data_IF_555130260234
#
_entry.id   IF_555130260234
#
_cell.length_a   1.000
_cell.length_b   1.000
_cell.length_c   1.000
_cell.angle_alpha   90.00
_cell.angle_beta   90.00
_cell.angle_gamma   90.00
#
_symmetry.space_group_name_H-M   'P 1'
#
loop_
_entity.id
_entity.type
_entity.pdbx_description
1 polymer ?
#
# COMPACT_ATOMS: atom_id res chain seq x y z
N UNK A 1 2.72 -8.87 27.76
CA UNK A 1 1.50 -8.25 27.07
C UNK A 1 2.56 -8.14 25.76
N UNK A 2 2.30 -8.28 24.36
CA UNK A 2 2.69 -7.97 23.06
C UNK A 2 2.16 -6.83 23.18
N UNK A 3 2.86 -5.46 23.09
CA UNK A 3 2.43 -4.42 22.72
C UNK A 3 2.90 -4.33 21.21
N UNK A 4 1.39 -3.65 20.66
CA UNK A 4 1.48 -3.18 18.87
C UNK A 4 2.52 -3.87 17.68
N UNK A 5 2.16 -5.05 17.73
CA UNK A 5 2.49 -5.67 16.17
C UNK A 5 2.75 -4.59 14.86
N UNK A 6 1.44 -3.79 15.03
CA UNK A 6 1.59 -2.50 14.53
C UNK A 6 2.53 -1.35 14.32
N UNK A 7 3.53 -0.77 14.07
CA UNK A 7 4.72 0.02 14.37
C UNK A 7 4.85 1.17 13.35
N UNK A 8 3.80 0.47 12.31
CA UNK A 8 4.40 2.03 11.45
C UNK A 8 3.41 2.57 10.94
N UNK A 9 3.17 3.98 10.93
CA UNK A 9 2.21 4.54 10.28
C UNK A 9 2.07 4.83 8.81
N UNK A 10 1.16 4.03 7.77
CA UNK A 10 0.72 3.82 6.26
C UNK A 10 0.11 5.21 6.30
N UNK A 11 0.09 5.60 5.14
CA UNK A 11 -1.04 6.26 4.51
C UNK A 11 -1.48 5.45 3.23
N UNK A 12 -3.13 5.17 3.52
CA UNK A 12 -3.67 4.33 2.10
C UNK A 12 -4.62 5.60 1.38
N UNK A 13 -4.70 5.29 0.01
CA UNK A 13 -4.71 6.35 -0.86
C UNK A 13 -5.17 5.54 -1.62
N UNK A 14 -6.79 6.23 -2.35
CA UNK A 14 -7.42 6.02 -3.50
C UNK A 14 -7.48 6.75 -4.51
N UNK A 15 -7.62 6.06 -5.41
CA UNK A 15 -7.53 6.32 -7.43
C UNK A 15 -9.07 7.05 -7.02
N UNK A 16 -9.00 8.42 -7.53
CA UNK A 16 -10.32 8.99 -7.70
C UNK A 16 -9.54 10.40 -9.29
N UNK A 17 -10.95 10.63 -9.23
CA UNK A 17 -10.91 11.41 -11.08
C UNK A 17 -11.65 12.72 -10.27
N UNK A 18 -11.10 13.72 -10.82
CA UNK A 18 -11.49 14.94 -10.18
C UNK A 18 -11.07 15.60 -11.88
N UNK A 19 -12.31 16.30 -11.94
CA UNK A 19 -12.46 17.44 -12.80
C UNK A 19 -11.55 19.08 -12.74
N UNK A 20 -10.36 18.97 -14.11
CA UNK A 20 -9.98 20.43 -14.31
C UNK A 20 -10.58 21.63 -14.27
N UNK A 21 -9.80 22.56 -14.12
CA UNK A 21 -10.56 23.72 -14.91
C UNK A 21 -11.32 24.02 -16.16
N UNK A 22 -10.59 22.74 -16.93
CA UNK A 22 -10.99 22.58 -18.21
C UNK A 22 -12.29 21.49 -18.65
N UNK A 23 -12.52 20.66 -17.69
CA UNK A 23 -13.32 19.97 -17.79
C UNK A 23 -12.88 18.15 -18.04
N UNK A 24 -11.84 18.29 -17.92
CA UNK A 24 -11.05 17.42 -18.43
C UNK A 24 -10.99 16.55 -17.08
N UNK A 25 -11.04 15.04 -17.12
CA UNK A 25 -11.13 13.96 -16.22
C UNK A 25 -9.49 13.63 -15.59
N UNK A 26 -9.07 14.38 -14.69
CA UNK A 26 -7.79 14.15 -14.16
C UNK A 26 -7.88 13.20 -12.98
N UNK A 27 -6.74 12.21 -13.06
CA UNK A 27 -6.78 10.71 -11.70
C UNK A 27 -5.84 11.66 -11.27
N UNK A 28 -6.63 11.57 -10.12
CA UNK A 28 -5.70 11.62 -8.64
C UNK A 28 -5.92 10.83 -7.58
N UNK A 29 -4.52 11.19 -6.70
CA UNK A 29 -4.73 9.68 -5.33
C UNK A 29 -4.97 10.76 -4.53
N UNK A 30 -6.44 10.38 -3.65
CA UNK A 30 -6.59 11.16 -2.16
C UNK A 30 -6.40 9.99 -1.44
N UNK A 31 -6.24 10.48 -0.38
CA UNK A 31 -5.58 10.08 0.82
C UNK A 31 -6.94 9.54 1.82
N UNK A 32 -7.11 7.92 1.50
CA UNK A 32 -8.18 7.91 2.17
C UNK A 32 -8.51 7.48 3.61
N UNK A 33 -6.80 7.22 4.17
CA UNK A 33 -6.82 7.04 5.72
C UNK A 33 -5.60 6.54 6.02
N UNK A 34 -5.08 7.17 7.62
CA UNK A 34 -3.91 6.79 7.86
C UNK A 34 -4.11 5.91 9.31
N UNK A 35 -3.53 4.85 8.96
CA UNK A 35 -3.22 4.06 9.71
C UNK A 35 -1.77 2.98 10.19
N UNK A 36 -2.34 2.54 11.48
CA UNK A 36 -0.51 1.61 11.87
C UNK A 36 -0.63 0.33 11.07
N UNK A 37 0.31 0.25 10.48
CA UNK A 37 0.44 -1.10 10.11
C UNK A 37 1.83 -1.77 10.69
N UNK A 38 1.99 -2.91 10.50
CA UNK A 38 3.40 -4.06 10.58
C UNK A 38 3.51 -4.23 9.05
N UNK A 39 5.21 -4.14 9.27
CA UNK A 39 5.92 -4.49 7.50
C UNK A 39 6.12 -6.03 8.18
N UNK A 40 5.55 -6.91 7.22
CA UNK A 40 6.37 -8.56 6.79
C UNK A 40 7.13 -8.57 5.94
N UNK A 41 8.68 -8.39 6.29
CA UNK A 41 9.17 -8.72 4.68
C UNK A 41 9.01 -9.87 4.18
N UNK A 42 9.09 -9.85 2.80
CA UNK A 42 9.02 -11.70 2.44
C UNK A 42 10.34 -12.34 2.93
N UNK A 43 10.17 -12.81 3.99
CA UNK A 43 11.05 -13.67 4.40
C UNK A 43 11.68 -15.18 3.41
N UNK A 44 12.97 -15.17 2.57
CA UNK A 44 14.00 -15.83 2.49
C UNK A 44 13.44 -17.23 2.17
N UNK A 45 12.02 -18.11 2.32
CA UNK A 45 11.81 -19.55 1.94
C UNK A 45 11.56 -19.58 0.65
N UNK A 46 11.31 -19.12 -0.16
CA UNK A 46 11.03 -19.25 -1.57
C UNK A 46 11.15 -18.48 -2.54
N UNK A 47 12.98 -17.92 -2.71
CA UNK A 47 13.35 -17.78 -4.01
C UNK A 47 14.95 -17.80 -4.41
N UNK A 48 14.96 -19.23 -3.95
CA UNK A 48 16.14 -19.69 -4.79
C UNK A 48 15.40 -19.74 -5.98
N UNK A 49 14.52 -19.62 -6.78
CA UNK A 49 14.18 -20.66 -8.25
C UNK A 49 13.43 -19.40 -8.81
N UNK A 50 13.90 -17.82 -8.63
CA UNK A 50 13.20 -16.99 -9.49
C UNK A 50 14.41 -15.83 -9.70
N UNK A 51 15.66 -16.18 -10.84
CA UNK A 51 16.65 -15.21 -11.13
C UNK A 51 16.02 -14.75 -12.47
N UNK A 52 14.75 -13.76 -12.24
CA UNK A 52 14.42 -12.83 -13.01
C UNK A 52 13.38 -11.44 -12.31
N UNK A 53 14.28 -10.58 -12.27
CA UNK A 53 13.32 -8.85 -12.16
C UNK A 53 12.85 -8.57 -10.79
N UNK A 54 13.71 -9.06 -9.54
CA UNK A 54 13.01 -8.93 -8.49
C UNK A 54 13.23 -7.02 -8.13
N UNK A 55 12.02 -6.31 -9.58
CA UNK A 55 11.91 -5.06 -8.87
C UNK A 55 10.88 -4.92 -8.50
N UNK A 56 9.73 -5.49 -7.95
CA UNK A 56 8.86 -5.86 -7.58
C UNK A 56 9.26 -6.50 -6.17
N UNK A 57 9.68 -6.01 -5.18
CA UNK A 57 9.64 -6.80 -4.05
C UNK A 57 8.23 -7.16 -2.78
N UNK A 58 7.69 -8.02 -3.58
CA UNK A 58 6.87 -8.34 -2.39
C UNK A 58 6.77 -8.49 -1.15
N UNK A 59 5.70 -7.11 -0.95
CA UNK A 59 5.76 -6.82 0.71
C UNK A 59 4.79 -6.70 1.33
N UNK A 60 4.56 -7.56 2.26
CA UNK A 60 3.54 -7.79 2.96
C UNK A 60 3.29 -6.55 3.98
N UNK A 61 2.19 -5.67 4.07
CA UNK A 61 2.07 -4.95 5.01
C UNK A 61 0.58 -5.75 5.60
N UNK A 62 0.67 -5.86 7.30
CA UNK A 62 -0.58 -6.42 7.86
C UNK A 62 -1.16 -5.03 8.53
N UNK A 63 -2.41 -4.77 8.61
CA UNK A 63 -3.24 -3.80 9.02
C UNK A 63 -4.20 -4.10 10.13
N UNK A 64 -5.23 -3.82 10.94
CA UNK A 64 -6.61 -3.56 11.11
C UNK A 64 -7.65 -3.94 9.83
N UNK A 65 -8.53 -4.88 10.14
CA UNK A 65 -9.38 -5.36 9.38
C UNK A 65 -10.16 -4.12 8.89
N UNK A 66 -10.63 -3.44 7.96
CA UNK A 66 -11.07 -2.66 6.92
C UNK A 66 -11.83 -2.98 6.06
N UNK A 67 -13.26 -2.60 5.50
CA UNK A 67 -14.08 -2.91 4.74
C UNK A 67 -13.94 -2.41 3.31
N UNK A 68 -14.01 -0.80 3.92
CA UNK A 68 -13.05 0.42 2.93
C UNK A 68 -11.90 -0.14 2.16
N UNK A 69 -10.89 -0.71 2.11
CA UNK A 69 -10.26 -0.95 0.95
C UNK A 69 -10.38 -2.16 0.07
N UNK A 70 -9.86 -1.87 -0.84
CA UNK A 70 -10.59 -2.41 -2.22
C UNK A 70 -8.89 -2.19 -3.36
N UNK A 71 -8.48 -3.32 -4.43
CA UNK A 71 -7.37 -3.54 -4.87
C UNK A 71 -6.97 -2.20 -6.15
N UNK A 72 -8.13 -1.06 -5.88
CA UNK A 72 -7.94 0.25 -6.72
C UNK A 72 -6.92 1.37 -5.74
N UNK A 73 -6.65 0.62 -4.49
CA UNK A 73 -6.26 1.66 -4.05
C UNK A 73 -4.83 1.48 -3.64
N UNK A 74 -3.74 2.05 -3.07
CA UNK A 74 -2.51 1.98 -2.77
C UNK A 74 -2.58 2.20 -1.49
N UNK A 75 -0.72 2.11 -1.10
CA UNK A 75 -0.59 2.66 0.39
C UNK A 75 0.99 3.43 -0.01
N UNK A 76 0.93 4.10 0.77
CA UNK A 76 2.06 4.87 0.70
C UNK A 76 2.69 5.33 1.99
N UNK A 77 4.11 4.66 2.18
CA UNK A 77 4.73 4.54 3.01
C UNK A 77 6.11 5.62 3.06
N UNK A 78 6.73 6.50 3.96
CA UNK A 78 7.82 7.14 4.05
C UNK A 78 8.48 7.67 2.44
N UNK A 79 7.53 7.81 1.54
CA UNK A 79 7.47 8.25 -0.20
C UNK A 79 7.52 7.33 -1.25
N UNK A 80 7.61 5.80 -0.56
CA UNK A 80 7.51 4.78 -0.91
C UNK A 80 5.86 4.45 -1.55
N UNK A 81 5.64 4.16 -2.86
CA UNK A 81 4.15 3.67 -3.08
C UNK A 81 4.04 2.28 -3.47
N UNK A 82 3.10 1.53 -3.00
CA UNK A 82 2.44 0.40 -3.14
C UNK A 82 1.82 0.02 -3.76
N UNK A 83 0.99 -0.62 -4.69
CA UNK A 83 -0.56 -0.45 -5.44
C UNK A 83 -0.75 -2.01 -4.33
N UNK A 84 -1.96 -2.29 -4.14
CA UNK A 84 -2.61 -3.80 -3.17
C UNK A 84 -3.23 -4.24 -4.17
N UNK A 85 -2.47 -5.13 -4.20
CA UNK A 85 -3.18 -6.85 -4.83
C UNK A 85 -3.72 -7.40 -4.23
#
# INVERSE_FOLDING_TARGET
MRSGRLDRRITLQRKTVVENSYGEPIETWMDLATVWAEYLPAGGAERYAATQMVAEADTRWRIRYRADLTPIDRLSYAGRKYDVT
#
